data_IF_549326123474
#
_entry.id   IF_549326123474
#
_cell.length_a   1.000
_cell.length_b   1.000
_cell.length_c   1.000
_cell.angle_alpha   90.00
_cell.angle_beta   90.00
_cell.angle_gamma   90.00
#
_symmetry.space_group_name_H-M   'P 1'
#
loop_
_entity.id
_entity.type
_entity.pdbx_description
1 polymer ?
#
# COMPACT_ATOMS: atom_id res chain seq x y z
N UNK A 1 -21.23 4.99 -3.76
CA UNK A 1 -20.14 4.00 -4.43
C UNK A 1 -19.76 4.55 -5.29
N UNK A 2 -20.27 4.88 -6.62
CA UNK A 2 -19.49 5.37 -8.12
C UNK A 2 -18.83 6.62 -7.94
N UNK A 3 -18.69 7.52 -6.85
CA UNK A 3 -17.70 8.63 -6.45
C UNK A 3 -16.83 7.80 -5.91
N UNK A 4 -16.78 6.83 -5.10
CA UNK A 4 -15.53 5.94 -4.37
C UNK A 4 -14.99 5.42 -5.14
N UNK A 5 -14.97 4.77 -6.40
CA UNK A 5 -14.67 4.06 -7.12
C UNK A 5 -13.74 5.12 -8.04
N UNK A 6 -14.23 6.13 -8.62
CA UNK A 6 -13.55 7.28 -9.15
C UNK A 6 -12.54 8.03 -8.81
N UNK A 7 -12.46 7.79 -7.45
CA UNK A 7 -11.22 8.87 -6.25
C UNK A 7 -10.49 7.46 -6.40
N UNK A 8 -10.56 6.20 -6.24
CA UNK A 8 -9.68 5.22 -6.21
C UNK A 8 -8.88 5.09 -7.43
N UNK A 9 -9.70 4.96 -8.37
CA UNK A 9 -8.96 4.62 -10.11
C UNK A 9 -8.67 5.88 -10.50
N UNK A 10 -8.49 7.68 -9.91
CA UNK A 10 -8.27 8.78 -10.34
C UNK A 10 -6.72 8.64 -10.26
N UNK A 11 -6.51 8.25 -8.40
CA UNK A 11 -5.14 8.47 -7.98
C UNK A 11 -4.65 7.25 -8.28
N UNK A 12 -4.85 6.21 -8.53
CA UNK A 12 -4.31 4.96 -9.67
C UNK A 12 -3.51 5.25 -11.13
N UNK A 13 -5.03 5.31 -11.59
CA UNK A 13 -3.93 6.53 -12.73
C UNK A 13 -3.28 7.74 -12.68
N UNK A 14 -3.27 8.72 -11.90
CA UNK A 14 -2.25 9.73 -11.68
C UNK A 14 -0.88 8.87 -11.21
N UNK A 15 -0.78 7.68 -10.35
CA UNK A 15 0.23 7.01 -10.27
C UNK A 15 0.51 6.24 -10.86
N UNK A 16 0.20 5.85 -12.22
CA UNK A 16 0.33 5.13 -13.64
C UNK A 16 1.33 6.06 -13.95
N UNK A 17 0.68 7.53 -14.18
CA UNK A 17 1.01 8.59 -15.54
C UNK A 17 2.07 9.06 -14.62
N UNK A 18 2.77 8.98 -13.30
CA UNK A 18 3.69 9.43 -12.79
C UNK A 18 4.94 8.44 -13.02
N UNK A 19 4.90 7.25 -12.64
CA UNK A 19 5.67 5.88 -13.01
C UNK A 19 5.84 6.08 -14.81
N UNK A 20 5.39 6.25 -15.41
CA UNK A 20 5.25 6.27 -17.03
C UNK A 20 6.31 7.74 -16.94
N UNK A 21 6.32 8.55 -16.63
CA UNK A 21 7.15 9.93 -16.79
C UNK A 21 8.71 9.66 -16.25
N UNK A 22 8.14 8.75 -14.55
CA UNK A 22 9.79 8.97 -14.12
C UNK A 22 10.71 7.47 -14.55
N UNK A 23 10.01 6.78 -15.12
CA UNK A 23 10.77 5.56 -15.42
C UNK A 23 10.85 4.62 -14.32
N UNK A 24 10.68 5.04 -13.19
CA UNK A 24 11.10 3.95 -11.69
C UNK A 24 10.11 3.16 -12.12
N UNK A 25 10.84 1.66 -11.52
CA UNK A 25 10.20 0.63 -11.23
C UNK A 25 10.06 0.34 -10.34
N UNK A 26 8.53 1.49 -9.93
CA UNK A 26 7.78 0.88 -8.93
C UNK A 26 6.39 1.17 -9.37
N UNK A 27 5.76 0.02 -8.69
CA UNK A 27 4.25 -0.48 -8.96
C UNK A 27 3.65 1.17 -8.40
N UNK A 28 2.46 0.79 -9.74
CA UNK A 28 1.70 2.50 -9.60
C UNK A 28 0.46 2.57 -9.18
N UNK A 29 0.53 1.42 -8.31
CA UNK A 29 -0.61 0.97 -7.45
C UNK A 29 0.43 1.84 -5.76
N UNK A 30 1.09 1.41 -5.28
CA UNK A 30 2.35 2.16 -4.27
C UNK A 30 1.83 3.79 -4.78
N UNK A 31 2.83 4.22 -5.51
CA UNK A 31 2.55 5.83 -5.70
C UNK A 31 0.71 5.79 -5.61
N UNK A 32 -0.05 5.44 -6.02
CA UNK A 32 -1.54 5.96 -6.28
C UNK A 32 -1.81 5.99 -4.76
N UNK A 33 -1.75 5.27 -3.88
CA UNK A 33 -2.01 4.88 -2.39
C UNK A 33 -1.16 6.32 -1.59
N UNK A 34 0.40 6.09 -1.59
CA UNK A 34 0.73 7.21 -0.75
C UNK A 34 0.33 8.88 -1.43
N UNK A 35 -0.26 8.84 -2.90
CA UNK A 35 -0.68 10.11 -3.23
C UNK A 35 -2.33 10.02 -2.11
N UNK A 36 -2.99 9.40 -2.52
CA UNK A 36 -4.34 9.32 -1.81
C UNK A 36 -3.86 9.36 -0.36
N UNK A 37 -3.54 8.62 0.32
CA UNK A 37 -3.27 8.93 2.15
C UNK A 37 -2.50 10.89 1.73
N UNK A 38 -1.66 11.00 1.00
CA UNK A 38 -1.47 12.43 1.51
C UNK A 38 -2.62 13.32 1.41
N UNK A 39 -3.14 13.17 0.16
CA UNK A 39 -4.63 13.79 -0.24
C UNK A 39 -5.00 13.74 0.93
N UNK A 40 -5.75 12.71 1.71
CA UNK A 40 -6.68 12.53 2.76
C UNK A 40 -6.36 13.39 4.20
N UNK A 41 -4.34 13.06 4.37
CA UNK A 41 -3.95 13.41 5.36
C UNK A 41 -4.13 15.48 5.28
N UNK A 42 -3.67 15.89 4.27
CA UNK A 42 -4.19 17.10 3.30
C UNK A 42 -5.51 17.69 3.40
N UNK A 43 -6.47 16.48 3.38
CA UNK A 43 -8.26 17.38 3.67
C UNK A 43 -8.97 17.48 1.98
N UNK A 44 -7.76 17.31 1.18
CA UNK A 44 -8.03 17.63 -0.33
C UNK A 44 -9.23 16.36 -0.21
N UNK A 45 -9.13 15.34 0.02
CA UNK A 45 -10.31 14.13 -0.28
C UNK A 45 -10.51 13.81 1.47
N UNK A 46 -11.75 14.00 1.08
CA UNK A 46 -12.99 13.30 2.34
C UNK A 46 -12.75 11.88 2.56
N UNK A 47 -12.34 11.61 3.91
CA UNK A 47 -12.26 9.95 4.81
C UNK A 47 -13.79 9.41 4.01
N UNK A 48 -15.15 9.85 3.96
CA UNK A 48 -16.12 9.51 3.61
C UNK A 48 -16.77 9.23 1.88
N UNK A 49 -15.83 9.44 1.81
CA UNK A 49 -15.35 9.44 0.20
C UNK A 49 -14.85 7.97 -0.27
N UNK A 50 -14.16 7.40 0.38
CA UNK A 50 -13.01 6.12 0.37
C UNK A 50 -14.20 5.28 1.33
N UNK A 51 -13.56 5.45 2.53
CA UNK A 51 -14.31 4.51 3.75
C UNK A 51 -14.92 4.10 3.64
N UNK A 52 -16.22 3.79 2.56
CA UNK A 52 -17.22 2.77 2.47
C UNK A 52 -16.54 1.59 1.78
N UNK A 53 -15.74 2.22 0.42
CA UNK A 53 -15.49 0.89 -0.59
C UNK A 53 -14.58 0.61 0.27
N UNK A 54 -13.12 1.11 0.70
CA UNK A 54 -12.10 0.44 1.29
C UNK A 54 -12.65 -0.44 2.31
N UNK A 55 -13.80 -0.06 3.33
CA UNK A 55 -14.18 -1.36 4.00
C UNK A 55 -14.79 -2.44 3.80
N UNK A 56 -15.66 -1.71 2.86
CA UNK A 56 -15.83 -3.34 1.59
C UNK A 56 -14.64 -4.05 0.87
N UNK A 57 -13.67 -3.76 0.64
CA UNK A 57 -12.54 -4.42 -0.24
C UNK A 57 -11.73 -5.22 0.84
N UNK A 58 -11.08 -4.12 1.71
CA UNK A 58 -10.94 -5.04 3.26
C UNK A 58 -11.90 -6.36 3.18
N UNK A 59 -13.15 -6.24 3.73
CA UNK A 59 -13.65 -6.96 3.73
C UNK A 59 -13.76 -8.03 3.49
N UNK A 60 -13.96 -7.93 2.12
CA UNK A 60 -13.67 -9.20 1.14
C UNK A 60 -12.48 -9.27 0.30
N UNK A 61 -11.32 -8.95 1.20
CA UNK A 61 -10.15 -9.26 0.43
C UNK A 61 -9.90 -10.40 -0.12
N UNK A 62 -10.04 -11.89 0.54
CA UNK A 62 -10.52 -13.21 0.64
C UNK A 62 -11.00 -13.60 -1.01
N UNK A 63 -12.08 -12.99 -1.23
CA UNK A 63 -12.81 -13.23 -2.37
C UNK A 63 -11.63 -12.52 -3.67
N UNK A 64 -11.43 -11.42 -3.93
CA UNK A 64 -10.04 -10.93 -4.63
C UNK A 64 -9.07 -12.02 -4.63
N UNK A 65 -8.69 -12.88 -3.77
CA UNK A 65 -7.92 -13.71 -4.24
C UNK A 65 -8.21 -15.16 -5.17
N UNK A 66 -8.64 -15.31 -4.69
CA UNK A 66 -9.69 -16.30 -5.92
C UNK A 66 -9.62 -16.43 -7.53
N UNK A 67 -9.27 -14.54 -8.14
CA UNK A 67 -8.58 -14.56 -9.37
C UNK A 67 -7.73 -14.79 -9.48
N UNK A 68 -6.74 -14.41 -8.60
CA UNK A 68 -5.03 -14.17 -8.48
C UNK A 68 -4.59 -15.80 -8.31
N UNK A 69 -5.30 -16.31 -7.32
CA UNK A 69 -5.53 -17.59 -7.24
C UNK A 69 -5.31 -18.97 -8.13
N UNK A 70 -6.45 -18.84 -9.00
CA UNK A 70 -6.56 -18.87 -10.77
C UNK A 70 -5.56 -18.93 -11.96
N UNK A 71 -5.06 -17.31 -11.87
CA UNK A 71 -3.84 -16.63 -12.51
C UNK A 71 -2.56 -17.71 -12.27
N UNK A 72 -2.73 -17.85 -10.90
CA UNK A 72 -1.69 -18.39 -10.26
C UNK A 72 -1.38 -20.32 -10.90
N UNK A 73 -2.53 -20.65 -10.58
CA UNK A 73 -2.47 -22.24 -11.18
C UNK A 73 -2.16 -22.50 -12.92
N UNK A 74 -2.09 -21.28 -13.83
CA UNK A 74 -1.88 -21.61 -15.24
C UNK A 74 -0.22 -20.74 -15.33
N UNK A 75 0.32 -20.34 -14.01
CA UNK A 75 1.93 -20.37 -13.63
C UNK A 75 2.57 -20.96 -12.73
N UNK A 76 1.85 -22.24 -12.93
CA UNK A 76 2.30 -23.38 -11.92
C UNK A 76 3.99 -24.32 -12.23
N UNK A 77 3.87 -24.57 -14.02
CA UNK A 77 5.12 -25.03 -14.83
C UNK A 77 6.32 -23.84 -14.66
N UNK A 78 6.19 -23.06 -14.50
CA UNK A 78 7.09 -21.82 -14.24
C UNK A 78 7.71 -21.97 -12.92
N UNK A 79 6.48 -21.56 -11.63
CA UNK A 79 7.02 -21.59 -10.55
C UNK A 79 7.72 -23.43 -9.95
N UNK A 80 7.31 -24.23 -10.50
CA UNK A 80 7.75 -25.91 -10.54
C UNK A 80 9.31 -25.91 -11.14
N UNK A 81 9.25 -25.28 -12.11
CA UNK A 81 10.83 -25.04 -12.80
C UNK A 81 11.78 -24.06 -11.64
N UNK A 82 11.36 -22.90 -11.35
CA UNK A 82 12.19 -22.37 -10.42
C UNK A 82 11.84 -22.00 -8.80
N UNK A 83 11.11 -22.89 -8.42
CA UNK A 83 10.67 -23.24 -6.74
C UNK A 83 11.94 -22.40 -5.75
N UNK A 84 13.35 -23.23 -6.23
CA UNK A 84 14.41 -22.95 -5.52
C UNK A 84 14.57 -21.68 -5.08
N UNK A 85 15.14 -21.03 -6.51
CA UNK A 85 15.12 -19.06 -6.03
C UNK A 85 13.99 -18.44 -5.49
N UNK A 86 12.52 -18.94 -5.75
CA UNK A 86 11.31 -18.11 -5.55
C UNK A 86 11.05 -18.52 -3.77
N UNK A 87 11.55 -19.84 -3.21
CA UNK A 87 11.41 -19.80 -2.17
C UNK A 87 12.18 -18.92 -1.01
N UNK A 88 13.93 -19.04 -1.65
CA UNK A 88 15.27 -18.45 -1.14
C UNK A 88 14.63 -17.06 -1.27
N UNK A 89 14.40 -16.53 -2.02
CA UNK A 89 14.00 -14.89 -2.39
C UNK A 89 12.67 -14.68 -1.38
N UNK A 90 11.34 -15.45 -1.60
CA UNK A 90 10.18 -15.34 -0.37
C UNK A 90 11.18 -15.14 1.43
N UNK A 91 11.84 -16.08 1.31
CA UNK A 91 12.53 -16.11 3.05
C UNK A 91 13.12 -15.00 3.25
N UNK A 92 14.10 -14.38 2.29
CA UNK A 92 14.79 -13.48 2.67
C UNK A 92 13.85 -11.62 2.53
N UNK A 93 13.22 -11.64 1.30
CA UNK A 93 12.32 -10.79 1.55
C UNK A 93 11.50 -10.66 2.76
N UNK A 94 10.96 -11.58 3.07
CA UNK A 94 9.88 -11.69 4.39
C UNK A 94 10.53 -11.43 5.66
N UNK A 95 11.87 -11.60 5.93
CA UNK A 95 13.15 -10.97 6.94
C UNK A 95 13.22 -9.24 6.93
N UNK A 96 13.48 -8.94 5.31
CA UNK A 96 13.82 -7.85 4.84
C UNK A 96 12.69 -7.11 5.24
N UNK A 97 11.29 -7.30 4.70
CA UNK A 97 9.92 -6.61 5.06
C UNK A 97 9.84 -6.04 6.67
N UNK A 98 9.84 -7.18 7.20
CA UNK A 98 9.78 -7.81 8.90
C UNK A 98 10.73 -6.45 9.83
N UNK A 99 11.72 -6.49 8.94
CA UNK A 99 12.95 -5.92 9.82
C UNK A 99 12.79 -3.87 9.23
N UNK A 100 12.36 -3.78 7.90
CA UNK A 100 12.25 -2.60 7.25
C UNK A 100 10.83 -2.23 8.22
N UNK A 101 9.40 -2.78 8.61
CA UNK A 101 8.79 -2.21 8.77
C UNK A 101 8.48 -1.89 10.01
N UNK A 102 9.48 -2.80 10.97
CA UNK A 102 9.40 -2.41 12.76
C UNK A 102 10.24 -1.09 12.57
N UNK A 103 11.07 -1.12 12.10
CA UNK A 103 12.48 -0.06 12.16
C UNK A 103 11.76 1.42 11.64
N UNK A 104 10.99 1.29 10.73
CA UNK A 104 10.18 2.19 10.73
C UNK A 104 9.19 2.55 11.10
N UNK A 105 7.97 1.96 11.86
CA UNK A 105 7.77 1.65 12.29
C UNK A 105 7.70 2.49 13.85
N UNK A 106 8.81 2.26 14.55
CA UNK A 106 9.69 2.69 15.75
C UNK A 106 10.20 4.04 15.33
N UNK A 107 10.68 4.72 14.69
CA UNK A 107 10.82 6.04 13.28
C UNK A 107 9.82 7.01 13.71
N UNK A 108 8.67 6.46 13.26
CA UNK A 108 7.70 7.06 13.62
C UNK A 108 7.12 7.50 14.72
N UNK A 109 6.97 6.48 15.56
CA UNK A 109 6.67 6.78 16.91
C UNK A 109 7.45 7.54 17.51
N UNK A 110 8.54 7.19 17.46
CA UNK A 110 10.18 8.16 18.11
C UNK A 110 9.78 9.68 18.06
N UNK A 111 9.03 9.65 16.70
CA UNK A 111 8.87 11.48 15.95
C UNK A 111 7.92 11.64 16.18
N UNK A 112 6.59 11.04 16.55
CA UNK A 112 5.25 11.20 17.39
C UNK A 112 5.02 11.57 18.26
N UNK A 113 5.95 10.74 19.50
CA UNK A 113 5.81 10.96 20.54
C UNK A 113 7.12 12.24 21.30
N UNK A 114 7.73 12.71 20.24
CA UNK A 114 8.87 14.20 20.55
C UNK A 114 7.57 15.16 20.15
N UNK A 115 7.08 15.21 19.23
CA UNK A 115 5.98 15.96 18.57
C UNK A 115 5.14 16.58 19.84
N UNK A 116 4.59 15.12 20.39
CA UNK A 116 3.20 15.10 21.45
C UNK A 116 3.60 16.37 23.05
N UNK A 117 4.84 16.20 23.27
CA UNK A 117 5.90 16.45 24.44
C UNK A 117 5.92 17.87 24.00
N UNK A 118 6.17 18.40 22.92
CA UNK A 118 6.79 19.49 22.45
C UNK A 118 5.06 20.37 22.38
N UNK A 119 4.12 20.34 22.31
CA UNK A 119 2.62 21.15 21.67
C UNK A 119 2.66 20.75 23.65
N UNK A 120 2.84 19.40 24.35
CA UNK A 120 2.04 19.99 26.29
C UNK A 120 2.96 20.64 26.70
N UNK A 121 4.48 20.89 26.40
CA UNK A 121 5.42 22.30 26.83
C UNK A 121 4.59 23.37 26.79
N UNK A 122 4.37 23.68 25.12
CA UNK A 122 3.96 25.18 24.97
C UNK A 122 2.71 25.29 25.33
N UNK A 123 1.76 24.77 25.93
CA UNK A 123 0.09 24.82 26.51
C UNK A 123 0.58 24.97 27.98
N UNK A 124 1.51 24.84 28.79
CA UNK A 124 1.78 25.51 29.88
C UNK A 124 2.20 26.90 30.03
#
# INVERSE_FOLDING_TARGET
MIIQFGVLFAFLAIGEFLVNLTGIAIPSSIIGMVLLCASLKLGIVKLGWVERLSGFLVHNLGFFFVPAGIGLMNCLGIIADQWIPIVFATVISTFIIIAVTGWVHQLVRSASSKLTHKFAKEAE
#
